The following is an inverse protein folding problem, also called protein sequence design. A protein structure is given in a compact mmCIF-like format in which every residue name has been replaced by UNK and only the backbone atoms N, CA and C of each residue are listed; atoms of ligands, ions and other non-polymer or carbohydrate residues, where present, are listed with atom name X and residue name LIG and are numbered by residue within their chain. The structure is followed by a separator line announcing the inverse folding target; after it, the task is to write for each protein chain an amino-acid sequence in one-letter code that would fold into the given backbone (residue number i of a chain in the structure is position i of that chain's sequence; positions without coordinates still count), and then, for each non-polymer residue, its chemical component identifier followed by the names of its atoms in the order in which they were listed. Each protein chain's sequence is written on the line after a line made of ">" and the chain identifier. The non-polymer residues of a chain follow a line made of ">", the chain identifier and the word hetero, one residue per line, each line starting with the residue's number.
data_IF_113682743698
#
_entry.id   IF_113682743698
#
_cell.length_a   1.000
_cell.length_b   1.000
_cell.length_c   1.000
_cell.angle_alpha   90.00
_cell.angle_beta   90.00
_cell.angle_gamma   90.00
#
_symmetry.space_group_name_H-M   'P 1'
#
loop_
_entity.id
_entity.type
_entity.pdbx_description
1 polymer ?
#
# COMPACT_ATOMS: atom_id res chain seq x y z
N UNK A 1 1.24 -9.50 4.57
CA UNK A 1 1.92 -9.74 3.04
C UNK A 1 2.24 -8.05 2.65
N UNK A 2 3.58 -8.11 2.44
CA UNK A 2 3.92 -6.96 1.57
C UNK A 2 3.59 -6.92 -0.09
N UNK A 3 2.91 -5.32 -0.04
CA UNK A 3 2.78 -4.99 -1.62
C UNK A 3 3.76 -4.01 -1.58
N UNK A 4 4.47 -3.95 -3.12
CA UNK A 4 4.90 -2.84 -3.47
C UNK A 4 4.41 -1.95 -4.56
N UNK A 5 4.26 -0.54 -4.13
CA UNK A 5 3.25 0.25 -5.11
C UNK A 5 4.61 1.30 -5.73
N UNK A 6 4.44 1.75 -6.91
CA UNK A 6 5.22 3.02 -7.14
C UNK A 6 4.69 4.39 -6.85
N UNK A 7 5.27 4.80 -6.12
CA UNK A 7 4.77 6.42 -5.89
C UNK A 7 4.77 7.16 -7.56
N UNK A 8 3.33 8.08 -7.33
CA UNK A 8 3.17 8.79 -9.06
C UNK A 8 4.10 10.02 -8.62
N UNK A 9 4.62 10.84 -7.52
CA UNK A 9 4.88 11.63 -7.56
C UNK A 9 6.96 11.47 -8.31
N UNK A 10 7.53 10.98 -7.44
CA UNK A 10 9.29 10.73 -7.54
C UNK A 10 9.16 9.23 -8.68
N UNK A 11 8.39 8.25 -8.39
CA UNK A 11 8.65 6.98 -9.22
C UNK A 11 9.18 5.95 -8.35
N UNK A 12 9.57 6.37 -6.74
CA UNK A 12 10.33 5.24 -5.78
C UNK A 12 9.35 3.97 -5.43
N UNK A 13 9.52 2.91 -5.63
CA UNK A 13 8.98 1.72 -5.29
C UNK A 13 8.62 2.16 -3.57
N UNK A 14 7.59 1.97 -2.71
CA UNK A 14 7.36 1.88 -1.63
C UNK A 14 6.53 0.86 -1.24
N UNK A 15 7.05 -0.05 -0.10
CA UNK A 15 6.51 -1.50 0.41
C UNK A 15 5.34 -1.09 1.34
N UNK A 16 3.98 -1.18 1.01
CA UNK A 16 2.73 -1.14 2.17
C UNK A 16 2.67 -2.58 2.67
N UNK A 17 2.26 -2.31 3.91
CA UNK A 17 1.81 -3.47 4.54
C UNK A 17 0.36 -3.49 4.71
N UNK A 18 -0.42 -4.72 3.67
CA UNK A 18 -1.97 -4.84 4.05
C UNK A 18 -1.94 -5.69 5.36
N UNK A 19 -3.41 -5.29 6.22
CA UNK A 19 -3.13 -6.03 7.72
C UNK A 19 -4.75 -6.94 6.80
N UNK A 20 -4.21 -8.15 7.81
CA UNK A 20 -5.07 -9.12 7.63
C UNK A 20 -6.58 -9.25 8.05
N UNK A 21 -7.28 -9.60 7.19
CA UNK A 21 -8.69 -8.98 7.57
C UNK A 21 -9.82 -10.37 7.41
N UNK A 22 -9.17 -11.44 7.99
CA UNK A 22 -10.39 -12.54 7.92
C UNK A 22 -10.06 -13.84 8.79
N UNK A 23 -11.09 -14.26 9.46
CA UNK A 23 -11.30 -15.76 10.24
C UNK A 23 -10.92 -17.01 9.85
N UNK A 24 -11.67 -16.65 8.45
CA UNK A 24 -11.07 -18.08 7.85
C UNK A 24 -10.64 -17.89 6.24
N UNK A 25 -10.50 -16.88 5.94
CA UNK A 25 -10.03 -16.50 4.30
C UNK A 25 -8.89 -15.49 4.75
N UNK A 26 -7.62 -15.74 3.47
CA UNK A 26 -6.57 -14.84 3.91
C UNK A 26 -6.64 -13.69 3.02
N UNK A 27 -7.54 -13.06 3.42
CA UNK A 27 -8.20 -11.37 2.95
C UNK A 27 -7.35 -10.61 3.50
N UNK A 28 -5.79 -9.60 2.64
CA UNK A 28 -5.57 -8.22 3.27
C UNK A 28 -6.55 -7.24 2.57
N UNK A 29 -6.49 -6.07 4.09
CA UNK A 29 -7.36 -4.94 3.18
C UNK A 29 -5.95 -4.33 3.86
N UNK A 30 -5.55 -3.35 2.20
CA UNK A 30 -4.48 -2.28 1.90
C UNK A 30 -5.17 -1.39 2.65
N UNK A 31 -4.06 -0.24 3.33
CA UNK A 31 -4.17 1.05 3.81
C UNK A 31 -4.98 1.90 2.45
N UNK A 32 -5.87 2.27 2.35
CA UNK A 32 -6.83 3.25 1.29
C UNK A 32 -5.45 4.94 0.90
N UNK A 33 -4.80 4.77 1.81
CA UNK A 33 -3.75 6.07 1.27
C UNK A 33 -2.36 5.27 2.14
N UNK A 34 -1.27 5.60 1.57
CA UNK A 34 -0.22 5.43 1.99
C UNK A 34 1.24 6.43 1.89
N UNK A 35 1.92 7.10 2.35
CA UNK A 35 3.10 8.02 2.42
C UNK A 35 4.04 7.48 1.68
N UNK A 36 4.67 8.28 0.89
CA UNK A 36 5.97 8.12 0.53
C UNK A 36 7.25 7.94 0.64
N UNK A 37 8.03 6.85 1.29
CA UNK A 37 9.46 6.99 2.23
C UNK A 37 10.29 7.82 1.48
N UNK A 38 10.21 8.32 0.37
CA UNK A 38 11.51 8.91 -0.55
C UNK A 38 11.10 10.19 -0.38
N UNK A 39 9.83 10.61 -0.80
CA UNK A 39 9.10 12.12 -1.13
C UNK A 39 7.99 13.00 -0.31
N UNK A 40 7.74 12.08 0.82
CA UNK A 40 6.43 12.21 1.27
C UNK A 40 5.28 12.50 0.64
N UNK A 41 4.99 12.12 -0.33
CA UNK A 41 3.95 12.39 -0.94
C UNK A 41 2.53 11.04 -0.42
N UNK A 42 1.36 11.44 -0.71
CA UNK A 42 0.33 10.74 0.06
C UNK A 42 0.17 10.54 -1.54
N UNK A 43 -0.10 8.63 -1.28
CA UNK A 43 -0.21 7.83 -2.63
C UNK A 43 -1.66 7.55 -2.04
N UNK A 44 -2.11 6.91 -3.19
CA UNK A 44 -3.65 6.14 -3.10
C UNK A 44 -3.44 4.87 -3.19
N UNK A 45 -3.60 3.51 -2.30
CA UNK A 45 -3.66 2.39 -3.09
C UNK A 45 -5.40 1.97 -4.01
N UNK A 46 -4.74 1.57 -5.74
CA UNK A 46 -5.73 1.48 -6.01
C UNK A 46 -6.68 0.06 -5.26
N UNK A 47 -7.44 0.25 -4.65
CA UNK A 47 -8.96 -0.32 -4.95
C UNK A 47 -9.18 -0.87 -6.14
N UNK A 48 -9.07 -2.19 -7.03
CA UNK A 48 -9.36 -2.93 -7.98
C UNK A 48 -10.91 -3.05 -7.73
#
# INVERSE_FOLDING_TARGET
>A
MDFEFECWRCGADCVVYGKPVGFWEERYRLPGEWDCWNCGATNITPDE
#
